data_IF_237837199970
#
_entry.id   IF_237837199970
#
_cell.length_a   1.000
_cell.length_b   1.000
_cell.length_c   1.000
_cell.angle_alpha   90.00
_cell.angle_beta   90.00
_cell.angle_gamma   90.00
#
_symmetry.space_group_name_H-M   'P 1'
#
loop_
_entity.id
_entity.type
_entity.pdbx_description
1 polymer ?
#
# COMPACT_ATOMS: atom_id res chain seq x y z
N UNK A 1 -3.71 18.72 3.36
CA UNK A 1 -2.72 17.77 4.00
C UNK A 1 -2.05 17.25 2.96
N UNK A 2 -1.00 16.54 2.39
CA UNK A 2 -0.65 15.75 1.28
C UNK A 2 -1.57 14.32 1.74
N UNK A 3 -1.90 13.52 0.46
CA UNK A 3 -2.61 12.21 0.85
C UNK A 3 -1.44 11.04 0.01
N UNK A 4 -1.19 10.02 1.20
CA UNK A 4 -0.33 9.18 0.55
C UNK A 4 -1.11 8.04 0.80
N UNK A 5 -1.51 7.51 -0.67
CA UNK A 5 -2.48 6.34 -0.44
C UNK A 5 -1.62 5.03 -0.90
N UNK A 6 -1.98 4.26 -0.33
CA UNK A 6 -1.47 2.42 -0.54
C UNK A 6 -2.50 1.81 -0.98
N UNK A 7 -1.98 1.52 -2.22
CA UNK A 7 -3.16 0.51 -3.09
C UNK A 7 -2.20 -0.95 -3.38
N UNK A 8 -3.24 -1.54 -4.02
CA UNK A 8 -2.41 -3.10 -4.73
C UNK A 8 -3.38 -4.14 -4.30
N UNK A 9 -3.11 -5.76 -4.76
CA UNK A 9 -4.03 -6.40 -4.37
C UNK A 9 -4.72 -6.92 -2.70
N UNK A 10 -5.37 -8.12 -2.99
CA UNK A 10 -5.72 -8.59 -1.58
C UNK A 10 -4.42 -9.17 -0.60
N UNK A 11 -4.21 -9.08 0.22
CA UNK A 11 -2.79 -9.76 0.65
C UNK A 11 -1.15 -9.22 0.33
N UNK A 12 -1.69 -8.11 -0.54
CA UNK A 12 0.28 -7.83 -1.11
C UNK A 12 0.97 -7.28 0.03
N UNK A 13 0.41 -7.01 1.22
CA UNK A 13 0.87 -6.31 2.54
C UNK A 13 0.60 -5.12 2.87
N UNK A 14 -0.55 -4.38 2.43
CA UNK A 14 -0.43 -2.74 2.31
C UNK A 14 -0.93 -2.38 3.79
N UNK A 15 -1.61 -3.06 4.72
CA UNK A 15 -1.87 -3.03 5.77
C UNK A 15 -0.89 -3.29 7.16
N UNK A 16 0.06 -4.10 6.86
CA UNK A 16 1.06 -4.30 7.10
C UNK A 16 2.31 -3.32 7.19
N UNK A 17 2.26 -2.82 5.73
CA UNK A 17 3.39 -1.82 5.38
C UNK A 17 2.97 -0.27 6.03
N UNK A 18 2.04 -0.21 6.19
CA UNK A 18 1.44 1.00 6.05
C UNK A 18 1.47 1.19 7.75
N UNK A 19 0.81 0.26 8.76
CA UNK A 19 1.80 0.32 10.25
C UNK A 19 2.80 0.65 10.52
N UNK A 20 3.89 -0.43 9.98
CA UNK A 20 5.25 -0.84 9.96
C UNK A 20 6.10 0.61 10.00
N UNK A 21 5.60 1.38 8.42
CA UNK A 21 5.89 2.49 7.99
C UNK A 21 5.72 3.42 8.74
N UNK A 22 4.84 3.82 9.51
CA UNK A 22 4.15 4.69 10.11
C UNK A 22 5.07 4.49 11.88
N UNK A 23 5.37 3.51 12.37
CA UNK A 23 6.08 3.17 13.48
C UNK A 23 7.88 3.45 13.10
N UNK A 24 7.85 3.07 11.62
CA UNK A 24 9.60 3.34 11.00
C UNK A 24 10.11 4.78 11.50
N UNK A 25 8.30 5.92 11.11
CA UNK A 25 8.72 7.22 10.55
C UNK A 25 8.79 7.90 12.23
N UNK A 26 8.50 7.25 13.70
CA UNK A 26 8.61 7.54 14.47
C UNK A 26 7.36 7.75 15.05
N UNK A 27 6.11 7.24 14.33
CA UNK A 27 4.78 7.47 14.66
C UNK A 27 4.31 6.49 15.94
N UNK A 28 4.27 7.09 17.39
CA UNK A 28 3.79 5.85 17.97
C UNK A 28 3.34 6.23 19.10
N UNK A 29 2.23 6.48 19.79
CA UNK A 29 1.39 5.22 19.68
C UNK A 29 0.48 5.98 17.94
N UNK A 30 -0.13 4.46 17.25
CA UNK A 30 -0.83 4.94 16.08
C UNK A 30 -2.28 5.22 16.38
N UNK A 31 -2.53 6.64 16.15
CA UNK A 31 -3.53 6.93 15.53
C UNK A 31 -4.74 6.34 14.90
N UNK A 32 -5.82 5.73 14.54
CA UNK A 32 -5.89 5.14 13.31
C UNK A 32 -7.20 6.05 13.24
N UNK A 33 -7.88 6.66 12.05
CA UNK A 33 -9.24 7.15 11.50
C UNK A 33 -9.51 5.74 10.21
N UNK A 34 -11.02 5.34 11.14
CA UNK A 34 -11.07 4.06 10.32
C UNK A 34 -12.60 4.87 9.49
N UNK A 35 -12.60 5.12 8.66
CA UNK A 35 -13.84 5.87 7.67
C UNK A 35 -14.88 4.52 7.06
N UNK A 36 -16.03 4.52 7.62
CA UNK A 36 -16.93 3.94 7.39
C UNK A 36 -18.19 4.45 6.90
N UNK A 37 -18.20 4.48 5.89
CA UNK A 37 -19.46 5.44 4.79
C UNK A 37 -19.46 6.76 5.37
N UNK A 38 -20.45 7.23 5.71
CA UNK A 38 -20.17 8.97 6.27
C UNK A 38 -19.94 9.15 7.73
N UNK A 39 -19.36 8.40 8.60
CA UNK A 39 -18.79 8.17 9.86
C UNK A 39 -17.21 7.77 9.93
N UNK A 40 -16.96 8.91 10.75
CA UNK A 40 -15.23 7.96 11.48
C UNK A 40 -15.31 8.09 12.66
N UNK A 41 -14.45 6.82 12.84
CA UNK A 41 -14.26 6.02 14.22
C UNK A 41 -13.02 6.59 14.37
N UNK A 42 -12.57 6.67 15.39
CA UNK A 42 -11.05 6.99 15.70
C UNK A 42 -10.68 5.58 16.84
N UNK A 43 -9.28 5.00 16.74
CA UNK A 43 -8.65 4.31 17.54
C UNK A 43 -7.11 4.44 17.66
N UNK A 44 -6.94 3.93 18.87
CA UNK A 44 -5.32 4.16 19.39
C UNK A 44 -5.00 2.93 19.44
N UNK A 45 -3.29 2.47 18.61
CA UNK A 45 -2.79 1.19 18.87
C UNK A 45 -1.36 0.97 19.21
N UNK A 46 -1.03 0.17 19.79
CA UNK A 46 0.60 -0.69 20.13
C UNK A 46 0.02 -0.89 18.24
N UNK A 47 2.21 -0.89 17.89
CA UNK A 47 2.04 -1.37 17.19
C UNK A 47 1.65 -3.07 16.63
N UNK A 48 2.19 -3.58 18.02
CA UNK A 48 1.64 -5.60 17.72
C UNK A 48 0.56 -5.30 17.90
N UNK A 49 -0.58 -4.75 18.66
CA UNK A 49 -1.73 -4.90 18.43
C UNK A 49 -2.11 -4.85 17.34
N UNK A 50 -1.85 -3.24 16.47
CA UNK A 50 -2.11 -2.93 15.37
C UNK A 50 -2.15 -4.40 14.45
N UNK A 51 -1.13 -4.77 13.93
CA UNK A 51 -0.84 -5.60 13.44
C UNK A 51 -1.72 -7.30 13.45
N UNK A 52 -1.70 -7.33 14.86
CA UNK A 52 -2.75 -8.60 15.38
C UNK A 52 -4.30 -8.75 14.86
N UNK A 53 -4.94 -7.11 14.99
CA UNK A 53 -6.12 -7.00 14.92
C UNK A 53 -6.40 -6.72 13.37
N UNK A 54 -5.90 -5.90 12.79
CA UNK A 54 -6.13 -5.26 11.43
C UNK A 54 -5.57 -6.29 9.98
N UNK A 55 -5.03 -7.30 10.46
CA UNK A 55 -4.04 -7.99 9.48
C UNK A 55 -4.87 -9.71 9.65
N UNK A 56 -4.89 -10.09 8.29
CA UNK A 56 -5.30 -11.32 8.50
C UNK A 56 -4.83 -12.10 6.86
N UNK A 57 -4.93 -13.85 7.18
CA UNK A 57 -4.30 -14.15 5.75
C UNK A 57 -5.59 -14.22 4.78
N UNK A 58 -6.93 -14.32 5.35
CA UNK A 58 -7.98 -14.27 4.42
C UNK A 58 -7.94 -13.06 3.90
N UNK A 59 -8.40 -12.69 2.33
CA UNK A 59 -8.36 -11.68 1.60
C UNK A 59 -9.26 -11.46 1.92
N UNK A 60 -9.99 -9.48 2.05
CA UNK A 60 -10.54 -8.51 2.36
C UNK A 60 -10.86 -8.31 3.46
N UNK A 61 -9.54 -8.39 4.42
CA UNK A 61 -9.82 -8.14 5.75
C UNK A 61 -9.78 -6.76 5.81
N UNK A 62 -9.34 -5.76 5.06
CA UNK A 62 -9.68 -4.32 5.09
C UNK A 62 -10.58 -4.05 4.33
N UNK A 63 -11.97 -3.61 4.56
CA UNK A 63 -12.79 -3.30 3.96
C UNK A 63 -13.02 -1.75 4.09
N UNK A 64 -12.50 -1.05 4.87
CA UNK A 64 -12.30 0.47 4.76
C UNK A 64 -11.69 1.01 4.89
N UNK A 65 -11.13 2.37 4.39
CA UNK A 65 -10.25 3.27 4.31
C UNK A 65 -9.95 3.10 5.91
N UNK A 66 -8.19 3.74 6.37
CA UNK A 66 -7.75 3.50 7.33
C UNK A 66 -6.88 4.89 7.02
N UNK A 67 -6.89 5.66 7.81
CA UNK A 67 -5.88 6.87 7.49
C UNK A 67 -5.18 6.91 8.82
N UNK A 68 -4.07 7.05 9.31
CA UNK A 68 -3.04 7.63 10.15
C UNK A 68 -2.46 9.00 9.76
N UNK A 69 -2.03 10.14 10.21
CA UNK A 69 -1.13 11.29 10.27
C UNK A 69 0.25 10.49 10.81
N UNK A 70 1.46 10.81 9.88
CA UNK A 70 3.02 10.99 9.87
C UNK A 70 3.35 12.05 9.76
N UNK A 71 4.13 12.02 11.12
CA UNK A 71 5.62 13.28 10.92
C UNK A 71 6.55 13.15 10.02
N UNK A 72 6.81 13.45 9.44
CA UNK A 72 8.29 13.40 8.37
C UNK A 72 8.92 15.05 8.16
N UNK A 73 10.27 14.32 9.05
CA UNK A 73 11.20 15.56 9.10
C UNK A 73 11.79 15.57 7.57
N UNK A 74 11.91 17.11 7.28
CA UNK A 74 12.33 18.03 5.94
C UNK A 74 13.47 18.49 6.24
N UNK A 75 14.22 19.02 5.16
CA UNK A 75 14.99 20.32 5.06
C UNK A 75 14.85 21.29 5.93
N UNK A 76 13.52 21.97 5.96
CA UNK A 76 13.04 23.05 6.95
C UNK A 76 11.96 22.15 7.59
N UNK A 77 11.81 22.05 8.82
CA UNK A 77 11.10 21.59 9.61
C UNK A 77 10.58 20.33 9.63
N UNK A 78 8.90 20.11 9.76
CA UNK A 78 8.18 19.00 10.39
C UNK A 78 7.24 19.02 9.15
N UNK A 79 6.97 17.99 8.24
CA UNK A 79 5.91 17.83 7.28
C UNK A 79 5.39 16.79 7.30
N UNK A 80 3.80 17.22 8.03
CA UNK A 80 2.41 15.73 7.98
C UNK A 80 2.41 15.75 6.55
N UNK A 81 2.31 13.98 6.65
CA UNK A 81 1.32 13.53 5.60
C UNK A 81 0.64 12.55 6.05
N UNK A 82 -0.88 12.46 5.33
CA UNK A 82 -1.95 11.34 5.47
C UNK A 82 -1.40 10.27 4.63
N UNK A 83 -1.09 8.96 5.25
CA UNK A 83 -1.36 7.69 4.71
C UNK A 83 -2.41 7.11 4.95
N UNK A 84 -2.76 6.39 3.39
CA UNK A 84 -4.10 5.67 3.66
C UNK A 84 -3.89 4.75 3.10
N UNK A 85 -4.20 3.57 4.04
CA UNK A 85 -4.22 2.00 4.10
C UNK A 85 -5.62 1.66 3.39
N UNK A 86 -5.42 1.13 1.76
CA UNK A 86 -7.09 0.72 1.12
C UNK A 86 -7.47 -0.89 1.59
N UNK A 87 -8.57 -0.85 0.41
CA UNK A 87 -8.96 -1.96 0.53
C UNK A 87 -8.19 -3.19 -1.07
N UNK A 88 -8.17 -4.11 -0.71
CA UNK A 88 -7.79 -5.01 -2.13
C UNK A 88 -8.48 -4.80 -3.39
N UNK A 89 -8.10 -4.17 -4.23
CA UNK A 89 -8.03 -4.41 -5.66
C UNK A 89 -8.46 -5.73 -6.28
N UNK A 90 -9.16 -6.12 -6.57
CA UNK A 90 -9.39 -7.19 -7.59
C UNK A 90 -9.99 -7.59 -9.23
N UNK A 91 -9.73 -8.30 -9.52
CA UNK A 91 -10.14 -8.41 -10.98
C UNK A 91 -12.01 -8.57 -11.46
N UNK A 92 -12.26 -8.02 -12.27
CA UNK A 92 -14.00 -7.90 -12.69
C UNK A 92 -14.41 -7.23 -11.15
N UNK A 93 -15.90 -7.33 -11.31
CA UNK A 93 -16.49 -6.79 -9.90
C UNK A 93 -17.42 -7.60 -9.10
N UNK A 94 -16.99 -7.70 -8.16
CA UNK A 94 -17.21 -8.57 -6.81
C UNK A 94 -18.73 -8.70 -6.77
N UNK A 95 -18.83 -9.94 -6.46
CA UNK A 95 -20.48 -10.26 -6.13
C UNK A 95 -20.61 -9.51 -4.60
N UNK A 96 -20.12 -9.37 -3.59
CA UNK A 96 -20.52 -9.19 -2.60
C UNK A 96 -20.50 -7.67 -2.36
N UNK A 97 -21.42 -6.68 -1.92
CA UNK A 97 -21.52 -5.44 -1.95
C UNK A 97 -20.93 -4.60 -1.42
N UNK A 98 -20.59 -5.45 -0.45
CA UNK A 98 -19.72 -4.47 0.68
C UNK A 98 -17.82 -4.66 0.02
N UNK A 99 -17.43 -5.77 -0.41
CA UNK A 99 -15.91 -5.47 -1.51
C UNK A 99 -16.57 -4.20 -2.65
N UNK A 100 -17.35 -4.54 -2.67
CA UNK A 100 -17.80 -3.70 -4.35
C UNK A 100 -17.64 -2.44 -3.53
N UNK A 101 -18.55 -1.91 -2.72
CA UNK A 101 -18.31 -0.73 -1.64
C UNK A 101 -16.91 -0.33 -1.48
N UNK A 102 -16.10 -0.98 -0.84
CA UNK A 102 -14.88 -0.37 -0.13
C UNK A 102 -13.75 -0.48 -1.50
N UNK A 103 -14.32 -1.21 -2.60
CA UNK A 103 -13.45 -1.12 -4.26
C UNK A 103 -13.29 0.30 -4.80
N UNK A 104 -15.03 0.89 -4.60
CA UNK A 104 -15.09 2.18 -5.11
C UNK A 104 -15.07 3.32 -4.78
N UNK A 105 -14.70 3.12 -3.12
CA UNK A 105 -14.05 4.21 -1.79
C UNK A 105 -12.58 4.20 -2.51
N UNK A 106 -12.03 2.72 -2.25
CA UNK A 106 -10.54 2.95 -2.69
C UNK A 106 -10.19 3.77 -4.13
N UNK A 107 -11.13 3.38 -4.97
CA UNK A 107 -10.66 4.50 -6.52
C UNK A 107 -10.83 5.58 -6.15
N UNK A 108 -12.04 6.37 -5.33
CA UNK A 108 -12.54 7.30 -5.24
C UNK A 108 -11.03 8.13 -4.33
N UNK A 109 -11.03 7.35 -3.74
CA UNK A 109 -9.64 8.01 -2.97
C UNK A 109 -8.50 8.25 -3.41
N UNK A 110 -7.85 7.09 -4.08
CA UNK A 110 -6.84 6.90 -5.43
C UNK A 110 -7.10 8.59 -6.36
N UNK A 111 -8.01 8.69 -6.94
CA UNK A 111 -8.15 9.88 -7.50
C UNK A 111 -7.51 11.25 -6.65
N UNK A 112 -7.65 11.57 -5.29
CA UNK A 112 -7.47 12.41 -4.95
C UNK A 112 -5.91 12.52 -4.17
N UNK A 113 -5.47 11.54 -4.30
CA UNK A 113 -4.18 10.56 -4.04
C UNK A 113 -2.70 11.76 -4.47
N UNK A 114 -1.73 12.24 -3.61
CA UNK A 114 -0.83 13.10 -4.22
C UNK A 114 0.04 12.09 -4.72
N UNK A 115 0.59 11.24 -3.54
CA UNK A 115 1.24 10.10 -3.87
C UNK A 115 1.02 8.66 -3.94
N UNK A 116 1.27 7.76 -4.96
CA UNK A 116 0.20 6.32 -4.96
C UNK A 116 1.71 5.38 -4.65
N UNK A 117 1.84 4.57 -3.42
CA UNK A 117 2.24 3.73 -3.04
C UNK A 117 1.66 2.28 -3.50
N UNK A 118 1.91 1.83 -4.73
CA UNK A 118 1.57 0.31 -5.23
C UNK A 118 2.14 -0.96 -4.89
N UNK A 119 1.73 -1.69 -3.74
CA UNK A 119 2.59 -2.69 -3.45
C UNK A 119 1.72 -3.82 -3.87
N UNK A 120 2.99 -4.74 -4.78
CA UNK A 120 2.79 -6.11 -5.09
C UNK A 120 3.75 -6.98 -4.24
N UNK A 121 3.03 -8.17 -4.43
CA UNK A 121 3.45 -9.20 -3.64
C UNK A 121 4.25 -10.10 -4.38
N UNK A 122 6.05 -9.86 -4.53
CA UNK A 122 6.86 -10.67 -5.07
C UNK A 122 7.26 -12.04 -5.34
N UNK A 123 6.59 -12.55 -3.85
CA UNK A 123 6.36 -14.06 -3.64
C UNK A 123 5.57 -14.50 -4.31
N UNK A 124 4.33 -14.25 -5.40
CA UNK A 124 3.56 -15.06 -5.74
C UNK A 124 3.47 -14.61 -7.26
N UNK A 125 4.32 -13.45 -7.55
CA UNK A 125 4.38 -12.98 -9.61
C UNK A 125 5.42 -14.15 -9.55
N UNK A 126 4.54 -15.05 -10.69
CA UNK A 126 5.38 -16.37 -11.61
C UNK A 126 5.23 -15.48 -13.20
N UNK A 127 5.88 -16.44 -13.76
CA UNK A 127 5.56 -16.21 -15.64
C UNK A 127 4.53 -16.42 -15.92
N UNK A 128 3.77 -15.39 -17.10
CA UNK A 128 2.84 -15.52 -18.08
C UNK A 128 2.45 -16.86 -18.04
N UNK A 129 0.84 -17.20 -17.88
CA UNK A 129 0.43 -18.09 -18.24
C UNK A 129 -0.02 -18.77 -16.83
N UNK A 130 0.84 -18.66 -15.68
CA UNK A 130 0.46 -19.46 -14.27
C UNK A 130 -0.51 -18.36 -13.68
N UNK A 131 -1.45 -19.52 -12.75
CA UNK A 131 -2.51 -18.59 -12.33
C UNK A 131 -2.26 -17.27 -11.20
N UNK A 132 -0.74 -17.13 -11.18
CA UNK A 132 -0.19 -15.96 -9.90
C UNK A 132 0.79 -15.15 -10.49
N UNK A 133 0.38 -14.63 -11.95
CA UNK A 133 1.36 -13.60 -12.74
C UNK A 133 0.78 -12.70 -12.11
N UNK A 134 0.83 -11.29 -12.79
CA UNK A 134 0.85 -10.05 -12.36
C UNK A 134 -0.52 -9.98 -13.13
N UNK A 135 -1.57 -9.55 -12.58
CA UNK A 135 -2.91 -9.37 -12.91
C UNK A 135 -3.14 -8.15 -13.93
N UNK A 136 -4.61 -8.24 -14.34
CA UNK A 136 -4.74 -7.32 -14.95
C UNK A 136 -4.91 -5.84 -14.41
N UNK A 137 -5.69 -6.18 -13.20
CA UNK A 137 -5.59 -4.65 -11.90
C UNK A 137 -4.44 -4.00 -11.96
N UNK A 138 -3.27 -4.93 -11.48
CA UNK A 138 -1.60 -4.44 -11.66
C UNK A 138 -1.45 -3.83 -12.44
N UNK A 139 -1.36 -3.62 -13.73
CA UNK A 139 -0.90 -3.14 -14.89
C UNK A 139 -1.98 -2.05 -15.08
N UNK A 140 -3.34 -2.19 -14.91
CA UNK A 140 -4.33 -1.01 -14.42
C UNK A 140 -3.99 -0.01 -13.75
N UNK A 141 -3.65 -0.18 -12.77
CA UNK A 141 -3.50 0.83 -11.90
C UNK A 141 -1.89 1.06 -11.97
N UNK A 142 -0.79 0.72 -12.55
CA UNK A 142 0.51 1.49 -13.44
C UNK A 142 -0.05 2.20 -14.13
N UNK A 143 -0.55 1.82 -15.73
CA UNK A 143 -1.26 2.56 -16.49
C UNK A 143 -1.46 4.26 -15.95
N UNK A 144 -2.34 4.25 -14.74
CA UNK A 144 -3.02 4.90 -14.37
C UNK A 144 -2.38 5.92 -13.66
N UNK A 145 -1.42 4.75 -12.86
CA UNK A 145 -0.15 5.88 -12.14
C UNK A 145 1.12 6.86 -12.93
N UNK A 146 1.43 6.18 -13.61
CA UNK A 146 2.00 6.36 -14.86
C UNK A 146 2.22 8.00 -15.32
N UNK A 147 1.00 8.55 -15.13
CA UNK A 147 1.28 9.82 -15.65
C UNK A 147 1.20 10.63 -14.36
N UNK A 148 1.44 10.29 -12.80
CA UNK A 148 2.03 10.67 -11.41
C UNK A 148 3.16 10.83 -11.33
N UNK A 149 3.83 11.98 -10.83
CA UNK A 149 5.46 11.95 -10.61
C UNK A 149 5.57 11.31 -8.81
N UNK A 150 4.61 11.02 -8.22
CA UNK A 150 4.02 10.85 -7.24
C UNK A 150 3.96 9.28 -7.41
N UNK A 151 4.21 8.48 -8.00
CA UNK A 151 3.92 7.15 -7.97
C UNK A 151 4.58 5.89 -7.64
N UNK A 152 4.78 5.05 -7.08
CA UNK A 152 5.85 4.27 -7.05
C UNK A 152 5.51 2.90 -6.60
N UNK A 153 6.15 1.91 -7.04
CA UNK A 153 6.09 0.38 -7.03
C UNK A 153 6.95 -0.34 -6.02
N UNK A 154 6.19 -1.07 -5.34
CA UNK A 154 6.76 -2.14 -4.32
C UNK A 154 7.16 -3.17 -3.96
N UNK A 155 7.82 -3.74 -4.51
CA UNK A 155 7.70 -4.94 -5.12
C UNK A 155 7.99 -5.57 -3.18
N UNK A 156 6.98 -6.26 -2.71
CA UNK A 156 6.94 -6.76 -1.31
C UNK A 156 6.99 -8.06 -1.17
N UNK A 157 7.72 -8.47 0.06
CA UNK A 157 7.98 -9.72 0.63
C UNK A 157 9.01 -10.25 0.30
N UNK A 158 9.71 -9.43 -0.04
CA UNK A 158 11.48 -10.25 -0.41
C UNK A 158 12.05 -10.68 0.64
N UNK A 159 11.56 -10.66 1.51
CA UNK A 159 12.34 -12.03 2.53
C UNK A 159 11.65 -12.96 1.96
N UNK A 160 10.73 -13.08 1.11
CA UNK A 160 10.38 -15.18 0.94
C UNK A 160 11.32 -15.23 -0.21
N UNK A 161 11.59 -16.54 -0.21
CA UNK A 161 12.77 -17.09 -1.03
C UNK A 161 11.88 -17.36 -3.03
N UNK A 162 10.98 -17.04 -2.79
CA UNK A 162 10.28 -17.40 -3.95
C UNK A 162 10.43 -16.06 -4.79
N UNK A 163 10.69 -14.84 -3.89
CA UNK A 163 10.37 -13.37 -4.86
C UNK A 163 11.35 -12.75 -5.07
N UNK A 164 12.35 -13.51 -5.53
CA UNK A 164 13.77 -12.94 -6.21
C UNK A 164 13.16 -12.90 -7.49
N UNK A 165 12.61 -14.20 -7.95
CA UNK A 165 11.83 -14.45 -10.04
C UNK A 165 11.07 -13.20 -9.52
N UNK A 166 9.91 -13.41 -9.15
CA UNK A 166 8.68 -12.30 -9.40
C UNK A 166 9.43 -10.53 -9.06
N UNK A 167 10.41 -10.49 -7.93
CA UNK A 167 10.93 -9.35 -8.16
C UNK A 167 11.24 -8.85 -10.22
N UNK A 168 12.28 -9.52 -10.17
CA UNK A 168 12.93 -9.67 -11.58
C UNK A 168 11.55 -9.52 -12.67
N UNK A 169 10.73 -10.44 -12.74
CA UNK A 169 9.32 -10.16 -13.74
C UNK A 169 8.73 -8.87 -13.26
N UNK A 170 8.59 -8.13 -12.14
CA UNK A 170 7.75 -6.87 -11.80
C UNK A 170 8.82 -5.81 -12.68
N UNK A 171 10.46 -5.60 -12.26
CA UNK A 171 10.76 -5.03 -12.64
C UNK A 171 11.00 -4.37 -14.27
N UNK A 172 10.96 -5.92 -14.85
CA UNK A 172 10.48 -5.90 -16.61
C UNK A 172 9.34 -5.36 -17.17
N UNK A 173 8.15 -6.04 -16.36
CA UNK A 173 7.22 -5.80 -16.66
C UNK A 173 6.56 -4.37 -16.76
N UNK A 174 7.59 -3.76 -15.36
CA UNK A 174 7.43 -2.44 -15.07
C UNK A 174 8.52 -1.59 -15.16
N UNK A 175 9.27 -2.01 -16.80
CA UNK A 175 10.14 -0.81 -16.71
C UNK A 175 10.32 0.60 -17.04
N UNK A 176 9.12 1.22 -17.22
CA UNK A 176 8.66 2.64 -17.12
C UNK A 176 8.30 3.25 -16.24
N UNK A 177 8.52 2.29 -14.97
CA UNK A 177 7.86 3.28 -13.72
C UNK A 177 8.80 2.82 -12.43
N UNK A 178 9.27 3.61 -11.46
CA UNK A 178 10.04 3.26 -10.56
C UNK A 178 9.52 2.24 -9.56
N UNK A 179 10.34 1.13 -9.51
CA UNK A 179 10.27 -0.11 -8.58
C UNK A 179 11.19 -0.40 -7.06
N UNK A 180 10.55 -0.66 -6.24
CA UNK A 180 11.40 -0.43 -5.05
C UNK A 180 11.53 -2.09 -4.59
N UNK A 181 12.35 -2.67 -4.20
CA UNK A 181 12.13 -3.88 -3.47
C UNK A 181 11.71 -3.88 -1.97
N UNK A 182 11.20 -4.02 -1.48
CA UNK A 182 10.43 -4.09 0.51
C UNK A 182 10.43 -5.50 1.16
N UNK A 183 10.60 -5.41 2.41
CA UNK A 183 9.77 -6.19 3.45
C UNK A 183 9.28 -5.23 4.19
N UNK A 184 8.08 -5.51 3.70
CA UNK A 184 7.05 -4.90 4.95
C UNK A 184 7.12 -5.35 6.54
N UNK A 185 7.17 -6.30 6.48
CA UNK A 185 7.50 -6.91 7.75
C UNK A 185 8.84 -7.01 8.49
N UNK A 186 10.19 -6.83 7.95
CA UNK A 186 10.97 -6.80 8.61
C UNK A 186 11.10 -5.43 8.05
N UNK A 187 11.06 -4.29 7.69
CA UNK A 187 10.67 -2.84 7.24
C UNK A 187 12.16 -2.90 6.56
N UNK A 188 12.54 -3.46 5.74
CA UNK A 188 13.68 -3.25 4.62
C UNK A 188 13.21 -2.60 3.63
N UNK A 189 13.98 -2.26 3.33
CA UNK A 189 13.70 -0.98 1.55
C UNK A 189 12.97 0.29 2.53
N UNK A 190 12.34 0.61 3.50
CA UNK A 190 11.98 1.69 3.96
C UNK A 190 12.56 2.86 3.86
N UNK A 191 13.93 3.16 3.94
CA UNK A 191 14.86 4.20 4.20
C UNK A 191 14.36 4.74 2.35
N UNK A 192 14.73 3.95 1.59
CA UNK A 192 14.29 4.16 0.08
C UNK A 192 13.01 5.24 -0.16
N UNK A 193 12.38 4.38 0.47
CA UNK A 193 10.41 4.80 0.90
C UNK A 193 10.54 5.62 1.10
N UNK A 194 10.98 6.02 2.57
CA UNK A 194 11.14 7.89 3.13
C UNK A 194 11.47 8.66 2.09
N UNK A 195 12.58 8.32 2.10
CA UNK A 195 13.55 9.46 0.71
C UNK A 195 12.69 10.07 -0.62
N UNK A 196 11.68 8.37 -1.07
CA UNK A 196 10.57 8.69 -2.30
C UNK A 196 9.61 9.48 -1.59
N UNK A 197 8.95 9.56 -0.39
CA UNK A 197 7.65 9.94 0.13
C UNK A 197 9.12 12.04 0.13
N UNK A 198 9.67 11.62 1.05
CA UNK A 198 10.25 12.85 0.87
C UNK A 198 10.11 14.27 -0.09
N UNK A 199 10.46 13.49 -1.25
CA UNK A 199 10.81 14.13 -2.76
C UNK A 199 9.55 14.62 -2.90
N UNK A 200 8.45 14.23 -3.00
CA UNK A 200 7.11 14.36 -3.46
C UNK A 200 6.15 14.61 -2.42
N UNK A 201 6.55 15.49 -0.84
CA UNK A 201 6.12 16.06 -0.42
C UNK A 201 6.16 17.62 0.17
#
# INVERSE_FOLDING_TARGET
MKRCIIIGKPNAGKTVFTLNFAAYLGTAPLHLAVRQDKTTSWKTYGLDEAIEQLTSPKPHRTLNLQELVVALPARKGVKRIQLIDTCGLVEGIPEQQDIRRAMAETLAAVRDAHLILHIIDASRVKAAGTVEALGEVDYQVAQFGQLRDGYLILANKIDLPEAKEGLELIAREFAGHQVMPISALYQQGFKAVKQFVQRHI
#
